data_IF_355286650768
#
_entry.id   IF_355286650768
#
_cell.length_a   1.000
_cell.length_b   1.000
_cell.length_c   1.000
_cell.angle_alpha   90.00
_cell.angle_beta   90.00
_cell.angle_gamma   90.00
#
_symmetry.space_group_name_H-M   'P 1'
#
loop_
_entity.id
_entity.type
_entity.pdbx_description
1 polymer ?
#
# COMPACT_ATOMS: atom_id res chain seq x y z
N UNK A 1 -32.57 -59.27 -78.22
CA UNK A 1 -31.11 -59.57 -76.70
C UNK A 1 -30.80 -57.98 -76.88
N UNK A 2 -31.13 -57.36 -75.71
CA UNK A 2 -30.65 -56.07 -75.38
C UNK A 2 -31.31 -54.97 -74.06
N UNK A 3 -31.62 -56.22 -73.56
CA UNK A 3 -32.38 -55.89 -72.05
C UNK A 3 -32.22 -56.30 -70.84
N UNK A 4 -30.91 -57.32 -71.04
CA UNK A 4 -30.22 -57.75 -69.77
C UNK A 4 -28.67 -56.90 -69.41
N UNK A 5 -28.12 -56.08 -70.38
CA UNK A 5 -27.03 -55.21 -70.21
C UNK A 5 -27.27 -54.30 -69.06
N UNK A 6 -28.06 -53.65 -69.01
CA UNK A 6 -28.69 -51.94 -68.66
C UNK A 6 -28.55 -52.39 -66.64
N UNK A 7 -29.41 -53.47 -66.89
CA UNK A 7 -29.29 -54.18 -64.88
C UNK A 7 -28.13 -54.38 -64.25
N UNK A 8 -26.85 -54.92 -65.08
CA UNK A 8 -26.09 -55.58 -64.67
C UNK A 8 -24.75 -53.69 -64.70
N UNK A 9 -25.08 -52.98 -65.44
CA UNK A 9 -24.34 -51.87 -65.35
C UNK A 9 -24.95 -50.82 -64.38
N UNK A 10 -26.14 -50.89 -63.97
CA UNK A 10 -26.93 -50.45 -62.97
C UNK A 10 -26.26 -50.79 -61.46
N UNK A 11 -26.27 -52.04 -61.74
CA UNK A 11 -25.85 -52.63 -60.23
C UNK A 11 -24.33 -52.39 -60.11
N UNK A 12 -23.84 -52.44 -61.27
CA UNK A 12 -22.22 -52.24 -61.01
C UNK A 12 -21.85 -50.57 -60.49
N UNK A 13 -22.70 -49.81 -60.90
CA UNK A 13 -22.85 -48.25 -60.53
C UNK A 13 -23.33 -48.17 -59.15
N UNK A 14 -24.13 -48.93 -58.64
CA UNK A 14 -24.37 -49.25 -57.51
C UNK A 14 -23.72 -49.94 -55.92
N UNK A 15 -22.50 -50.57 -56.77
CA UNK A 15 -21.51 -51.38 -55.66
C UNK A 15 -20.32 -50.90 -55.74
N UNK A 16 -20.43 -49.59 -56.82
CA UNK A 16 -19.33 -48.39 -56.64
C UNK A 16 -19.63 -47.02 -56.10
N UNK A 17 -20.92 -47.59 -55.09
CA UNK A 17 -20.56 -46.38 -53.58
C UNK A 17 -21.09 -47.78 -52.73
N UNK A 18 -19.78 -48.60 -52.65
CA UNK A 18 -19.22 -49.24 -51.14
C UNK A 18 -19.01 -47.48 -50.75
N UNK A 19 -19.64 -47.55 -49.68
CA UNK A 19 -19.19 -46.26 -48.26
C UNK A 19 -17.78 -46.65 -48.31
N UNK A 20 -17.37 -45.44 -48.75
CA UNK A 20 -15.97 -44.45 -47.89
C UNK A 20 -16.93 -44.15 -46.91
N UNK A 21 -17.01 -44.87 -45.70
CA UNK A 21 -17.27 -44.89 -43.96
C UNK A 21 -16.00 -43.90 -44.18
N UNK A 22 -15.58 -42.59 -43.97
CA UNK A 22 -15.17 -42.07 -43.76
C UNK A 22 -14.83 -42.37 -42.42
N UNK A 23 -14.08 -42.96 -42.13
CA UNK A 23 -13.34 -43.72 -40.79
C UNK A 23 -12.82 -42.13 -40.46
N UNK A 24 -13.55 -41.24 -39.70
CA UNK A 24 -13.10 -39.54 -39.34
C UNK A 24 -11.57 -39.52 -39.12
N UNK A 25 -11.15 -38.84 -40.31
CA UNK A 25 -9.59 -38.57 -40.27
C UNK A 25 -9.39 -38.57 -38.68
N UNK A 26 -8.11 -39.41 -38.14
CA UNK A 26 -7.59 -39.56 -37.08
C UNK A 26 -6.45 -38.76 -37.48
N UNK A 27 -6.08 -38.08 -36.13
CA UNK A 27 -4.20 -37.15 -36.28
C UNK A 27 -3.80 -37.99 -35.27
N UNK A 28 -1.82 -38.46 -35.51
CA UNK A 28 -1.50 -38.97 -34.34
C UNK A 28 -1.08 -37.46 -33.45
N UNK A 29 -0.70 -37.47 -31.99
CA UNK A 29 -0.39 -36.64 -31.89
C UNK A 29 1.46 -36.16 -31.43
N UNK A 30 1.86 -35.37 -31.55
CA UNK A 30 3.50 -34.87 -31.46
C UNK A 30 4.23 -35.69 -31.22
N UNK A 31 5.42 -35.78 -31.62
CA UNK A 31 6.67 -36.54 -31.49
C UNK A 31 7.38 -35.97 -30.22
N UNK A 32 8.86 -36.21 -30.25
CA UNK A 32 10.12 -35.70 -29.65
C UNK A 32 9.74 -34.19 -28.46
N UNK A 33 8.52 -34.76 -27.55
CA UNK A 33 8.27 -33.66 -26.67
C UNK A 33 9.47 -33.58 -25.44
N UNK A 34 9.76 -32.29 -25.46
CA UNK A 34 11.53 -32.47 -24.68
C UNK A 34 11.04 -31.25 -23.86
N UNK A 35 11.44 -30.93 -22.35
CA UNK A 35 11.58 -29.40 -21.68
C UNK A 35 12.75 -29.86 -21.14
N UNK A 36 13.55 -28.28 -21.79
CA UNK A 36 14.79 -28.02 -21.98
C UNK A 36 15.25 -26.75 -20.43
N UNK A 37 15.63 -26.98 -19.77
CA UNK A 37 16.33 -26.12 -18.87
C UNK A 37 17.40 -25.09 -19.36
N UNK A 38 17.27 -23.92 -19.89
CA UNK A 38 18.31 -22.96 -20.77
C UNK A 38 19.46 -22.38 -19.01
N UNK A 39 18.72 -22.55 -17.63
CA UNK A 39 19.44 -21.67 -16.53
C UNK A 39 18.92 -20.58 -16.18
N UNK A 40 17.64 -20.60 -16.41
CA UNK A 40 16.79 -19.14 -16.03
C UNK A 40 15.78 -19.57 -14.79
N UNK A 41 16.15 -20.37 -14.37
CA UNK A 41 15.72 -20.45 -12.82
C UNK A 41 14.21 -21.24 -12.56
N UNK A 42 13.72 -21.71 -13.97
CA UNK A 42 12.70 -22.09 -14.19
C UNK A 42 11.22 -21.87 -15.09
N UNK A 43 12.47 -20.55 -16.02
CA UNK A 43 11.69 -20.46 -16.81
C UNK A 43 12.09 -21.51 -18.05
N UNK A 44 11.47 -22.14 -18.85
CA UNK A 44 11.98 -23.23 -19.28
C UNK A 44 11.13 -23.58 -20.53
N UNK A 45 12.20 -23.77 -21.31
CA UNK A 45 11.71 -23.86 -23.10
C UNK A 45 11.02 -25.33 -23.19
N UNK A 46 9.94 -25.48 -24.22
CA UNK A 46 9.46 -26.96 -24.04
C UNK A 46 9.51 -26.95 -25.99
N UNK A 47 9.57 -28.15 -26.25
CA UNK A 47 9.70 -28.54 -27.50
C UNK A 47 9.56 -29.58 -28.20
N UNK A 48 8.73 -29.59 -29.24
CA UNK A 48 8.49 -31.15 -29.60
C UNK A 48 8.30 -31.16 -31.63
N UNK A 49 8.44 -32.46 -31.99
CA UNK A 49 8.43 -32.89 -33.42
C UNK A 49 7.04 -33.08 -33.89
N UNK A 50 6.31 -32.63 -34.91
CA UNK A 50 5.40 -33.07 -35.69
C UNK A 50 5.14 -34.57 -35.66
N UNK A 51 3.86 -35.26 -35.94
CA UNK A 51 3.74 -36.38 -36.28
C UNK A 51 4.10 -36.55 -37.27
N UNK A 52 4.92 -38.02 -37.47
CA UNK A 52 5.59 -38.51 -38.82
C UNK A 52 4.18 -38.98 -39.68
N UNK A 53 2.95 -38.87 -39.49
CA UNK A 53 1.89 -39.21 -40.43
C UNK A 53 1.72 -37.78 -41.41
N UNK A 54 2.17 -36.42 -40.51
CA UNK A 54 1.48 -35.27 -41.08
C UNK A 54 3.26 -34.48 -41.80
N UNK A 55 4.16 -35.31 -41.93
CA UNK A 55 5.07 -34.41 -42.15
C UNK A 55 5.28 -34.04 -43.76
N UNK A 56 4.79 -35.04 -44.79
CA UNK A 56 4.26 -34.83 -45.90
C UNK A 56 3.05 -34.34 -46.56
N UNK A 57 2.03 -33.56 -45.60
CA UNK A 57 0.81 -33.13 -45.77
C UNK A 57 0.46 -31.96 -45.37
N UNK A 58 1.09 -31.25 -46.39
CA UNK A 58 1.30 -29.69 -46.78
C UNK A 58 -0.04 -29.00 -47.29
N UNK A 59 -1.05 -29.64 -47.37
CA UNK A 59 -2.57 -29.05 -47.55
C UNK A 59 -3.56 -28.31 -46.45
N UNK A 60 -3.23 -28.80 -45.27
CA UNK A 60 -3.79 -28.17 -43.85
C UNK A 60 -2.80 -27.65 -43.71
N UNK A 61 -2.44 -26.44 -42.39
CA UNK A 61 -1.98 -26.11 -41.37
C UNK A 61 -2.06 -27.01 -40.21
N UNK A 62 -1.00 -27.20 -39.45
CA UNK A 62 -1.01 -28.12 -38.24
C UNK A 62 -0.78 -27.27 -37.43
N UNK A 63 -1.63 -27.47 -36.47
CA UNK A 63 -1.56 -26.73 -35.06
C UNK A 63 -1.44 -27.53 -33.83
N UNK A 64 -1.15 -27.33 -32.84
CA UNK A 64 -1.28 -27.64 -32.05
C UNK A 64 -1.75 -27.10 -30.42
N UNK A 65 -2.02 -27.82 -29.57
CA UNK A 65 -3.01 -27.59 -28.52
C UNK A 65 -1.23 -27.89 -27.37
N UNK A 66 -0.59 -27.07 -26.73
CA UNK A 66 0.10 -27.08 -25.84
C UNK A 66 -0.99 -26.84 -24.36
N UNK A 67 -0.86 -27.96 -23.39
CA UNK A 67 -1.06 -27.72 -22.45
C UNK A 67 0.03 -27.73 -21.17
N UNK A 68 -0.07 -27.18 -20.50
CA UNK A 68 1.25 -27.18 -19.27
C UNK A 68 0.57 -26.62 -17.66
N UNK A 69 1.16 -27.37 -16.98
CA UNK A 69 0.13 -27.24 -15.36
C UNK A 69 1.45 -26.05 -14.86
N UNK A 70 0.30 -25.06 -14.40
CA UNK A 70 0.52 -23.50 -13.94
C UNK A 70 1.15 -24.19 -12.44
N UNK A 71 2.20 -24.13 -11.44
CA UNK A 71 2.03 -24.30 -10.02
C UNK A 71 1.53 -23.14 -9.52
N UNK A 72 1.93 -22.00 -9.83
CA UNK A 72 1.29 -20.89 -9.09
C UNK A 72 0.18 -20.18 -9.20
N UNK A 73 -0.78 -20.88 -10.45
CA UNK A 73 -2.14 -20.55 -10.24
C UNK A 73 -3.03 -22.03 -9.99
N UNK A 74 -2.64 -22.67 -9.83
CA UNK A 74 -2.97 -24.87 -9.78
C UNK A 74 -3.99 -24.67 -10.78
N UNK A 75 -3.65 -24.76 -11.55
CA UNK A 75 -4.48 -24.71 -13.12
C UNK A 75 -3.65 -24.99 -14.47
N UNK A 76 -4.35 -25.72 -15.27
CA UNK A 76 -3.98 -26.04 -16.17
C UNK A 76 -4.10 -25.20 -17.16
N UNK A 77 -2.74 -24.55 -17.86
CA UNK A 77 -2.99 -23.49 -19.03
C UNK A 77 -2.72 -24.14 -20.45
N UNK A 78 -4.18 -23.64 -21.49
CA UNK A 78 -4.13 -24.29 -22.39
C UNK A 78 -3.48 -23.18 -23.71
N UNK A 79 -2.68 -23.62 -24.47
CA UNK A 79 -2.40 -22.32 -25.80
C UNK A 79 -2.46 -23.38 -27.07
N UNK A 80 -3.28 -22.82 -28.24
CA UNK A 80 -3.22 -22.71 -29.49
C UNK A 80 -1.96 -22.49 -30.43
N UNK A 81 -0.84 -23.42 -30.97
CA UNK A 81 0.01 -22.50 -31.85
C UNK A 81 0.39 -23.51 -33.10
N UNK A 82 0.70 -22.44 -34.08
CA UNK A 82 1.25 -23.18 -35.30
C UNK A 82 2.49 -23.84 -35.01
N UNK A 83 3.65 -22.80 -33.95
CA UNK A 83 4.93 -22.85 -33.52
C UNK A 83 4.73 -24.63 -32.83
N UNK A 84 6.02 -25.08 -32.75
CA UNK A 84 7.15 -25.87 -32.06
C UNK A 84 7.95 -25.84 -30.77
N UNK A 85 7.62 -24.81 -30.61
CA UNK A 85 8.42 -24.36 -28.89
C UNK A 85 7.63 -23.14 -28.66
N UNK A 86 7.88 -23.34 -27.24
CA UNK A 86 6.62 -22.34 -26.22
C UNK A 86 8.23 -22.35 -24.60
N UNK A 87 7.79 -21.39 -24.06
CA UNK A 87 8.16 -21.06 -23.27
C UNK A 87 7.74 -20.85 -22.12
N UNK A 88 7.39 -21.03 -20.89
CA UNK A 88 6.57 -21.19 -19.98
C UNK A 88 7.82 -21.19 -18.38
N UNK A 89 6.97 -20.60 -17.13
CA UNK A 89 7.18 -20.43 -16.18
C UNK A 89 6.97 -21.42 -15.02
N UNK A 90 7.88 -21.97 -14.57
CA UNK A 90 7.32 -23.30 -13.28
C UNK A 90 8.04 -22.78 -12.05
N UNK A 91 7.56 -23.84 -11.16
CA UNK A 91 8.10 -23.98 -9.60
C UNK A 91 9.03 -25.10 -9.93
N UNK A 92 10.26 -25.23 -9.96
CA UNK A 92 11.57 -26.34 -9.92
C UNK A 92 11.23 -27.21 -8.74
N UNK A 93 10.64 -26.85 -7.85
CA UNK A 93 10.51 -27.62 -6.43
C UNK A 93 9.30 -28.22 -6.43
N UNK A 94 8.32 -28.31 -7.92
CA UNK A 94 7.34 -29.41 -7.93
C UNK A 94 7.75 -29.62 -9.05
N UNK A 95 6.38 -30.46 -9.52
CA UNK A 95 6.28 -31.48 -10.33
C UNK A 95 6.05 -30.62 -11.56
N UNK A 96 7.00 -30.55 -13.08
CA UNK A 96 6.91 -29.78 -14.63
C UNK A 96 5.85 -30.68 -14.97
N UNK A 97 4.81 -30.55 -15.45
CA UNK A 97 3.97 -30.98 -16.17
C UNK A 97 3.40 -30.68 -17.37
N UNK A 98 3.89 -31.29 -18.69
CA UNK A 98 3.01 -30.79 -19.93
C UNK A 98 2.41 -31.88 -20.72
N UNK A 99 1.87 -31.64 -21.72
CA UNK A 99 1.16 -32.54 -22.82
C UNK A 99 0.95 -31.50 -23.55
N UNK A 100 0.55 -32.49 -24.83
CA UNK A 100 0.94 -31.86 -26.38
C UNK A 100 -0.53 -32.36 -27.35
N UNK A 101 -1.51 -31.75 -27.92
CA UNK A 101 -2.36 -32.73 -29.08
C UNK A 101 -1.92 -31.91 -30.31
N UNK A 102 -2.32 -32.59 -31.42
CA UNK A 102 -2.30 -32.43 -32.71
C UNK A 102 -3.45 -31.67 -33.28
N UNK A 103 -3.82 -30.84 -33.53
CA UNK A 103 -4.74 -30.11 -34.18
C UNK A 103 -4.36 -29.60 -35.80
N UNK A 104 -5.67 -30.18 -36.66
CA UNK A 104 -5.76 -30.35 -38.09
C UNK A 104 -6.85 -29.79 -38.60
N UNK A 105 -6.77 -29.08 -39.46
CA UNK A 105 -8.31 -28.18 -39.64
C UNK A 105 -7.55 -27.61 -41.22
N UNK A 106 -8.31 -27.94 -42.16
CA UNK A 106 -8.55 -27.18 -43.31
C UNK A 106 -8.92 -28.14 -44.23
N UNK A 107 -8.73 -28.05 -45.83
CA UNK A 107 -8.86 -28.71 -46.67
C UNK A 107 -9.00 -30.52 -46.86
N UNK A 108 -7.74 -31.28 -46.28
CA UNK A 108 -8.17 -32.29 -45.79
C UNK A 108 -8.82 -32.64 -44.64
N UNK A 109 -9.46 -31.97 -44.27
CA UNK A 109 -10.49 -31.91 -42.77
C UNK A 109 -11.84 -31.48 -43.58
N UNK A 110 -12.33 -31.04 -44.60
CA UNK A 110 -13.44 -30.64 -45.11
C UNK A 110 -13.75 -29.35 -44.32
N UNK A 111 -12.78 -28.79 -43.77
CA UNK A 111 -13.05 -27.52 -42.48
C UNK A 111 -13.43 -27.96 -41.77
N UNK A 112 -13.30 -29.17 -40.82
CA UNK A 112 -13.79 -29.23 -39.57
C UNK A 112 -12.25 -29.42 -38.27
N UNK A 113 -12.50 -29.38 -37.20
CA UNK A 113 -11.17 -28.96 -36.47
C UNK A 113 -11.19 -30.40 -36.27
N UNK A 114 -10.13 -31.49 -36.39
CA UNK A 114 -9.87 -32.51 -35.97
C UNK A 114 -9.00 -32.48 -34.94
N UNK A 115 -8.97 -33.21 -33.30
CA UNK A 115 -7.94 -33.06 -32.25
C UNK A 115 -7.30 -34.62 -32.51
N UNK A 116 -6.10 -34.89 -32.07
CA UNK A 116 -6.11 -36.06 -31.53
C UNK A 116 -6.73 -36.81 -30.29
N UNK A 117 -7.01 -37.75 -30.44
CA UNK A 117 -7.64 -38.45 -29.01
C UNK A 117 -6.68 -38.73 -28.08
N UNK A 118 -5.03 -39.22 -28.35
CA UNK A 118 -4.00 -39.14 -27.56
C UNK A 118 -3.63 -37.89 -27.62
N UNK A 119 -2.33 -37.73 -26.46
CA UNK A 119 -1.27 -36.65 -26.52
C UNK A 119 -0.03 -37.54 -26.07
N UNK A 120 0.76 -36.50 -26.23
CA UNK A 120 1.98 -37.22 -25.87
C UNK A 120 2.60 -35.68 -24.23
N UNK A 121 3.13 -36.59 -23.61
CA UNK A 121 3.07 -35.86 -22.42
C UNK A 121 3.99 -36.11 -21.55
N UNK A 122 5.08 -35.14 -20.80
CA UNK A 122 6.33 -35.23 -20.31
C UNK A 122 6.16 -34.85 -18.65
N UNK A 123 6.42 -35.45 -17.64
CA UNK A 123 6.47 -35.42 -16.28
C UNK A 123 7.82 -35.71 -15.50
N UNK A 124 8.25 -34.19 -15.50
CA UNK A 124 9.70 -33.93 -14.76
C UNK A 124 9.71 -33.71 -13.03
N UNK A 125 10.28 -34.75 -12.78
CA UNK A 125 10.18 -34.76 -11.52
C UNK A 125 11.24 -33.39 -10.92
N UNK A 126 11.16 -32.85 -9.75
CA UNK A 126 12.27 -31.64 -9.01
C UNK A 126 13.17 -32.30 -8.68
N UNK A 127 14.22 -31.66 -8.96
CA UNK A 127 15.38 -32.04 -8.52
C UNK A 127 16.19 -32.61 -7.27
N UNK A 128 15.98 -34.00 -7.31
CA UNK A 128 16.41 -34.19 -5.84
C UNK A 128 17.90 -33.86 -5.19
N UNK A 129 18.74 -32.84 -5.93
CA UNK A 129 20.39 -32.38 -5.63
C UNK A 129 20.00 -31.70 -4.22
N UNK A 130 20.98 -31.84 -3.52
CA UNK A 130 21.15 -30.88 -2.38
C UNK A 130 20.58 -32.06 -1.14
N UNK A 131 21.05 -31.63 0.29
CA UNK A 131 21.40 -32.26 1.56
C UNK A 131 19.58 -32.04 1.90
N UNK A 132 18.78 -32.78 2.01
CA UNK A 132 17.77 -32.70 2.59
C UNK A 132 17.27 -31.78 4.02
N UNK A 133 16.67 -31.20 3.86
CA UNK A 133 16.21 -30.28 4.90
C UNK A 133 16.80 -28.92 5.08
N UNK A 134 17.76 -28.67 3.86
CA UNK A 134 18.86 -27.33 4.07
C UNK A 134 17.99 -26.43 3.51
N UNK A 135 16.67 -26.57 2.68
CA UNK A 135 16.31 -25.37 1.94
C UNK A 135 16.14 -24.33 2.66
N UNK A 136 16.25 -22.96 2.30
CA UNK A 136 16.14 -21.76 2.69
C UNK A 136 14.30 -21.83 3.09
N UNK A 137 14.48 -20.62 4.54
CA UNK A 137 12.93 -20.78 4.69
C UNK A 137 12.72 -19.40 4.88
N UNK A 138 10.87 -19.20 4.34
CA UNK A 138 10.88 -17.30 4.80
C UNK A 138 11.34 -16.49 3.61
N UNK A 139 11.56 -17.19 2.64
CA UNK A 139 12.19 -15.99 1.66
C UNK A 139 11.44 -15.05 1.24
N UNK A 140 11.26 -14.07 1.48
CA UNK A 140 10.70 -12.24 1.23
C UNK A 140 11.62 -11.72 0.51
N UNK A 141 10.28 -11.11 -0.66
CA UNK A 141 11.51 -9.34 -1.43
C UNK A 141 10.50 -8.37 -0.94
N UNK A 142 11.29 -7.45 -0.61
CA UNK A 142 10.57 -6.14 0.17
C UNK A 142 11.00 -4.88 -0.92
N UNK A 143 9.71 -4.13 -2.26
CA UNK A 143 10.44 -3.11 -3.13
C UNK A 143 10.16 -2.25 -1.56
N UNK A 144 11.11 -1.55 -1.42
CA UNK A 144 11.12 -0.07 -0.32
C UNK A 144 10.46 1.10 -1.12
N UNK A 145 9.69 1.75 -0.85
CA UNK A 145 9.34 2.89 -1.70
C UNK A 145 9.30 2.73 -2.93
N UNK A 146 9.15 1.61 -3.87
CA UNK A 146 9.71 2.15 -5.23
C UNK A 146 10.85 2.41 -5.79
N UNK A 147 11.82 2.30 -4.77
CA UNK A 147 13.34 2.81 -4.24
C UNK A 147 14.14 2.18 -4.54
N UNK A 148 13.96 0.90 -4.15
CA UNK A 148 15.61 -0.35 -3.88
C UNK A 148 14.50 -1.67 -3.47
N UNK A 149 14.81 -2.77 -3.95
CA UNK A 149 14.51 -4.03 -3.43
C UNK A 149 15.44 -5.00 -2.52
N UNK A 150 15.05 -5.18 -1.27
CA UNK A 150 15.75 -6.31 -0.79
C UNK A 150 15.10 -7.51 -0.20
N UNK A 151 15.54 -8.83 -0.94
CA UNK A 151 15.49 -9.55 -0.26
C UNK A 151 16.11 -10.65 0.83
N UNK A 152 15.61 -11.07 1.74
CA UNK A 152 15.94 -11.97 3.09
C UNK A 152 15.23 -13.36 3.09
N UNK A 153 15.94 -13.74 3.84
CA UNK A 153 15.62 -15.45 4.00
C UNK A 153 16.12 -16.13 5.05
N UNK A 154 15.41 -16.91 5.89
CA UNK A 154 15.50 -17.80 6.85
C UNK A 154 16.73 -19.10 6.68
N UNK A 155 17.46 -18.72 7.66
CA UNK A 155 19.16 -20.35 7.60
C UNK A 155 17.81 -21.03 7.76
N UNK A 156 17.94 -22.56 7.18
CA UNK A 156 17.54 -24.10 8.07
C UNK A 156 17.98 -24.20 9.05
N UNK A 157 17.77 -25.24 10.10
CA UNK A 157 18.23 -25.28 11.46
C UNK A 157 18.95 -26.47 10.96
N UNK A 158 18.45 -27.28 10.00
CA UNK A 158 19.39 -28.22 9.65
C UNK A 158 20.92 -27.60 8.79
N UNK A 159 20.87 -26.38 8.22
CA UNK A 159 22.21 -26.18 7.87
C UNK A 159 22.83 -25.75 8.54
N UNK A 160 24.69 -26.56 8.23
CA UNK A 160 25.54 -26.51 9.22
C UNK A 160 26.32 -25.32 9.47
N UNK A 161 26.83 -25.12 10.16
CA UNK A 161 27.23 -23.26 10.93
C UNK A 161 28.19 -23.07 10.06
N UNK A 162 28.92 -24.41 9.38
CA UNK A 162 29.88 -23.04 8.14
C UNK A 162 28.90 -23.24 6.55
N UNK A 163 27.93 -23.32 6.40
CA UNK A 163 26.97 -23.46 5.11
C UNK A 163 27.36 -22.44 4.66
N UNK A 164 27.71 -22.13 3.13
CA UNK A 164 27.46 -20.38 2.30
C UNK A 164 26.51 -20.77 1.37
N UNK A 165 25.59 -19.65 1.27
CA UNK A 165 24.65 -19.35 1.03
C UNK A 165 24.49 -18.59 -0.52
N UNK A 166 23.97 -18.66 -1.61
CA UNK A 166 23.91 -17.96 -2.76
C UNK A 166 23.01 -17.62 -3.34
N UNK A 167 22.50 -16.35 -4.12
CA UNK A 167 21.06 -15.99 -4.25
C UNK A 167 21.84 -15.42 -5.91
N UNK A 168 21.19 -16.35 -6.71
CA UNK A 168 20.96 -16.19 -8.30
C UNK A 168 19.59 -15.50 -8.73
N UNK A 169 19.38 -14.61 -9.64
CA UNK A 169 18.60 -14.18 -9.88
C UNK A 169 18.41 -13.98 -11.92
N UNK A 170 17.07 -14.49 -12.25
CA UNK A 170 16.98 -13.77 -13.91
C UNK A 170 16.26 -13.07 -14.27
N UNK A 171 15.71 -12.60 -15.28
CA UNK A 171 14.80 -11.98 -15.72
C UNK A 171 14.62 -12.20 -17.22
N UNK A 172 13.72 -11.95 -18.00
CA UNK A 172 13.41 -11.15 -18.99
C UNK A 172 14.75 -9.94 -19.62
N UNK A 173 15.25 -10.36 -20.31
CA UNK A 173 16.32 -9.39 -20.40
C UNK A 173 17.43 -9.75 -19.97
N UNK A 174 18.06 -10.46 -19.54
CA UNK A 174 19.13 -11.41 -19.15
C UNK A 174 19.78 -12.03 -19.90
N UNK A 175 21.13 -12.72 -20.51
CA UNK A 175 21.04 -14.09 -21.23
C UNK A 175 21.03 -14.96 -20.53
N UNK A 176 22.08 -14.77 -19.35
CA UNK A 176 21.91 -16.03 -18.10
C UNK A 176 21.60 -15.19 -17.07
N UNK A 177 21.26 -16.45 -15.37
CA UNK A 177 21.21 -15.69 -14.31
C UNK A 177 22.41 -15.40 -13.84
N UNK A 178 22.52 -14.72 -12.87
CA UNK A 178 23.19 -13.53 -12.26
C UNK A 178 23.31 -13.80 -10.95
N UNK A 179 24.35 -13.52 -10.46
CA UNK A 179 24.56 -13.46 -8.47
C UNK A 179 23.87 -12.36 -8.28
N UNK A 180 23.66 -12.30 -7.05
CA UNK A 180 23.01 -10.72 -5.96
C UNK A 180 24.49 -10.57 -6.13
N UNK A 181 24.01 -8.86 -6.43
CA UNK A 181 24.81 -7.82 -6.64
C UNK A 181 25.72 -7.31 -5.26
N UNK A 182 24.67 -7.10 -3.56
CA UNK A 182 25.32 -7.01 -2.73
C UNK A 182 24.67 -7.95 -1.73
N UNK A 183 25.44 -8.58 -1.10
CA UNK A 183 25.11 -9.56 -0.16
C UNK A 183 24.43 -8.48 1.21
N UNK A 184 23.05 -8.80 1.69
CA UNK A 184 22.92 -8.80 3.30
C UNK A 184 23.66 -9.95 4.31
N UNK A 185 24.56 -9.63 5.58
CA UNK A 185 25.19 -10.43 6.28
C UNK A 185 24.48 -10.33 7.97
N UNK A 186 23.42 -11.30 8.07
CA UNK A 186 23.44 -11.39 10.03
C UNK A 186 24.28 -12.44 10.19
N UNK A 187 24.80 -12.53 11.82
CA UNK A 187 25.86 -13.37 12.77
C UNK A 187 26.79 -13.70 11.48
N UNK A 188 27.43 -13.28 10.78
CA UNK A 188 28.42 -13.45 9.71
C UNK A 188 28.29 -14.32 8.85
N UNK A 189 26.71 -14.44 8.42
CA UNK A 189 26.15 -15.45 7.12
C UNK A 189 25.06 -14.57 6.60
N UNK A 190 25.44 -15.20 4.66
CA UNK A 190 24.88 -14.02 4.39
C UNK A 190 23.07 -14.48 4.20
N UNK A 191 22.41 -13.52 4.36
CA UNK A 191 21.00 -13.94 4.97
C UNK A 191 19.77 -13.40 3.68
N UNK A 192 20.83 -12.42 3.02
CA UNK A 192 19.80 -11.54 2.02
C UNK A 192 20.50 -11.01 0.55
N UNK A 193 19.57 -10.33 -0.12
CA UNK A 193 20.43 -9.50 -1.13
C UNK A 193 20.07 -8.50 -1.63
N UNK A 194 20.64 -7.19 -1.49
CA UNK A 194 20.05 -6.14 -1.91
C UNK A 194 20.63 -5.25 -3.34
N UNK A 195 19.32 -4.72 -3.80
CA UNK A 195 19.81 -4.54 -5.11
C UNK A 195 19.41 -3.02 -5.48
N UNK A 196 20.26 -2.16 -4.63
CA UNK A 196 20.09 -0.49 -4.55
C UNK A 196 20.92 -0.33 -5.95
N UNK A 197 22.13 -1.20 -5.90
CA UNK A 197 23.26 -0.85 -7.18
C UNK A 197 22.62 -1.50 -8.73
N UNK A 198 21.57 -2.37 -8.65
CA UNK A 198 20.93 -3.10 -10.01
C UNK A 198 19.43 -2.92 -9.42
N UNK A 199 18.71 -2.08 -10.39
CA UNK A 199 17.66 -2.00 -10.67
C UNK A 199 16.99 -3.10 -11.48
N UNK A 200 15.93 -3.59 -11.34
CA UNK A 200 14.77 -5.06 -11.45
C UNK A 200 13.79 -4.31 -12.37
N UNK A 201 13.18 -5.43 -13.66
CA UNK A 201 12.24 -4.90 -14.32
C UNK A 201 11.16 -4.70 -13.59
N UNK A 202 9.89 -3.86 -13.58
CA UNK A 202 8.63 -4.11 -12.86
C UNK A 202 7.50 -5.01 -14.14
N UNK A 203 6.88 -5.29 -13.34
CA UNK A 203 5.60 -5.95 -14.51
C UNK A 203 5.74 -7.17 -15.30
N UNK A 204 6.73 -7.80 -14.54
CA UNK A 204 7.20 -9.21 -15.12
C UNK A 204 7.91 -9.66 -14.02
N UNK A 205 7.56 -11.22 -14.32
CA UNK A 205 8.29 -11.98 -13.36
C UNK A 205 9.88 -12.45 -13.51
N UNK A 206 10.37 -12.42 -12.26
CA UNK A 206 11.81 -12.15 -12.20
C UNK A 206 12.02 -13.90 -11.05
N UNK A 207 13.11 -14.46 -11.75
CA UNK A 207 12.94 -15.43 -11.27
C UNK A 207 14.36 -15.90 -9.68
N UNK A 208 14.23 -16.10 -9.04
CA UNK A 208 15.32 -15.88 -7.71
C UNK A 208 15.29 -17.55 -7.80
N UNK A 209 16.93 -18.10 -7.19
CA UNK A 209 16.93 -18.89 -6.43
C UNK A 209 18.27 -18.98 -5.34
N UNK A 210 18.28 -19.78 -4.49
CA UNK A 210 18.91 -19.43 -2.93
C UNK A 210 19.53 -20.83 -3.25
N UNK A 211 20.89 -20.84 -3.50
CA UNK A 211 21.31 -22.32 -3.27
C UNK A 211 22.61 -22.17 -2.45
N UNK A 212 23.70 -23.25 -2.44
CA UNK A 212 24.72 -22.86 -1.84
C UNK A 212 25.55 -24.14 -1.18
N UNK A 213 26.57 -24.23 -0.74
CA UNK A 213 27.36 -25.34 -0.56
C UNK A 213 27.87 -25.51 1.52
N UNK A 214 27.99 -26.99 1.68
CA UNK A 214 28.38 -27.34 3.11
C UNK A 214 29.20 -28.57 3.10
N UNK A 215 29.72 -28.76 4.36
CA UNK A 215 30.73 -29.85 4.33
C UNK A 215 30.49 -31.41 3.78
N UNK A 216 28.48 -31.21 4.24
CA UNK A 216 28.09 -32.86 3.59
C UNK A 216 27.46 -32.09 2.07
N UNK A 217 27.64 -31.61 1.28
CA UNK A 217 27.48 -31.42 -0.39
C UNK A 217 26.81 -29.78 -0.35
N UNK A 218 26.05 -29.67 -1.67
CA UNK A 218 25.07 -28.93 -2.13
C UNK A 218 23.76 -28.64 -0.78
N UNK A 219 23.99 -27.20 -0.80
CA UNK A 219 22.20 -26.80 0.13
C UNK A 219 20.92 -27.45 -0.90
N UNK A 220 19.95 -27.54 -0.30
CA UNK A 220 18.91 -27.75 -1.60
C UNK A 220 18.61 -26.76 -1.67
N UNK A 221 18.31 -26.60 -2.80
CA UNK A 221 17.40 -24.74 -3.69
C UNK A 221 16.51 -25.01 -3.65
N UNK A 222 16.22 -23.13 -3.50
CA UNK A 222 15.03 -22.42 -3.44
C UNK A 222 14.39 -22.20 -4.51
N UNK A 223 13.25 -22.11 -5.78
CA UNK A 223 13.07 -21.65 -6.66
C UNK A 223 12.21 -20.63 -6.39
N UNK A 224 11.77 -18.98 -6.65
CA UNK A 224 11.01 -18.50 -6.34
C UNK A 224 10.65 -17.67 -7.69
N UNK A 225 10.01 -17.62 -8.16
CA UNK A 225 9.39 -16.30 -8.91
C UNK A 225 8.48 -15.61 -8.84
N UNK A 226 8.73 -13.90 -8.79
CA UNK A 226 7.52 -13.18 -8.42
C UNK A 226 7.86 -11.85 -8.93
N UNK A 227 6.92 -11.00 -9.12
CA UNK A 227 6.58 -9.68 -9.57
C UNK A 227 7.46 -7.91 -8.90
N UNK A 228 8.01 -7.82 -8.86
CA UNK A 228 8.20 -6.88 -7.58
C UNK A 228 7.61 -5.20 -7.43
N UNK A 229 6.33 -5.04 -8.27
CA UNK A 229 5.26 -4.18 -8.31
C UNK A 229 4.72 -4.94 -6.86
N UNK A 230 4.29 -6.27 -6.80
CA UNK A 230 3.79 -6.79 -5.68
C UNK A 230 4.05 -6.53 -4.74
N UNK A 231 5.55 -6.01 -4.28
CA UNK A 231 5.98 -6.32 -3.19
C UNK A 231 6.37 -5.49 -2.61
N UNK A 232 5.77 -4.52 -3.05
CA UNK A 232 6.23 -2.39 -2.37
C UNK A 232 5.49 -2.58 -0.76
N UNK A 233 6.42 -2.36 -0.22
CA UNK A 233 6.19 -1.36 1.28
C UNK A 233 6.14 0.35 0.87
N UNK A 234 5.45 0.83 0.97
CA UNK A 234 5.59 2.37 1.25
C UNK A 234 6.39 2.78 2.50
N UNK A 235 6.73 4.02 2.05
CA UNK A 235 7.46 4.68 3.32
C UNK A 235 6.47 4.91 4.17
N UNK A 236 6.75 5.47 5.48
CA UNK A 236 6.01 5.79 6.98
C UNK A 236 5.71 7.37 6.16
N UNK A 237 4.42 7.87 6.81
CA UNK A 237 4.02 9.31 6.63
C UNK A 237 4.50 9.84 7.66
N UNK A 238 5.29 10.67 7.57
CA UNK A 238 5.80 11.86 8.18
C UNK A 238 4.88 12.72 9.01
N UNK A 239 4.18 13.53 8.07
CA UNK A 239 3.45 14.69 7.94
C UNK A 239 2.15 14.35 8.22
N UNK A 240 1.31 14.68 9.27
CA UNK A 240 0.00 14.49 9.69
C UNK A 240 -0.68 15.44 10.77
N UNK A 241 -1.40 16.68 9.75
CA UNK A 241 -1.88 17.62 10.49
C UNK A 241 -3.18 17.29 11.07
N UNK A 242 -3.30 17.51 12.01
CA UNK A 242 -4.38 17.62 12.71
C UNK A 242 -4.63 19.15 12.85
N UNK A 243 -6.73 19.30 13.23
CA UNK A 243 -6.71 20.40 13.28
C UNK A 243 -8.50 20.25 13.61
N UNK A 244 -8.70 21.18 14.51
CA UNK A 244 -10.25 21.04 14.72
C UNK A 244 -10.84 22.33 13.94
N UNK A 245 -11.78 21.75 13.28
CA UNK A 245 -12.82 22.59 12.14
C UNK A 245 -13.89 22.82 13.12
N UNK A 246 -14.64 23.98 12.02
CA UNK A 246 -15.85 24.47 12.61
C UNK A 246 -16.97 23.23 12.96
N UNK A 247 -17.76 23.61 14.04
CA UNK A 247 -18.37 22.45 14.82
C UNK A 247 -17.64 21.11 15.40
N UNK A 248 -16.38 21.73 15.84
CA UNK A 248 -15.61 20.47 16.63
C UNK A 248 -15.81 19.37 16.02
N UNK A 249 -15.38 19.56 14.74
CA UNK A 249 -15.08 17.98 13.43
C UNK A 249 -13.76 18.31 13.60
N UNK A 250 -13.54 16.98 13.49
CA UNK A 250 -11.30 16.73 13.47
C UNK A 250 -11.23 16.35 11.95
N UNK A 251 -10.52 17.72 11.11
CA UNK A 251 -10.36 17.29 10.26
C UNK A 251 -8.40 17.17 10.21
N UNK A 252 -8.37 16.07 9.23
CA UNK A 252 -7.55 15.37 9.22
C UNK A 252 -6.33 15.65 7.98
N UNK A 253 -5.24 15.96 7.44
CA UNK A 253 -4.57 15.91 6.05
C UNK A 253 -3.31 15.45 6.20
N UNK A 254 -2.76 14.51 5.28
CA UNK A 254 -1.58 14.26 5.48
C UNK A 254 -0.91 13.81 3.98
N UNK A 255 0.32 14.14 4.21
CA UNK A 255 1.15 14.00 2.90
C UNK A 255 1.33 12.53 2.49
N UNK A 256 1.82 12.18 1.73
CA UNK A 256 1.96 10.71 0.75
C UNK A 256 3.68 10.83 1.43
N UNK A 257 4.42 9.43 1.11
CA UNK A 257 5.49 9.24 1.25
C UNK A 257 6.33 9.89 -0.04
N UNK A 258 7.43 10.60 0.59
CA UNK A 258 8.12 11.43 -0.14
C UNK A 258 9.19 10.09 -1.18
N UNK A 259 8.73 10.12 -3.12
CA UNK A 259 9.65 9.64 -3.28
C UNK A 259 8.38 9.32 -4.51
N UNK A 260 9.08 8.26 -5.24
CA UNK A 260 8.54 7.64 -6.98
C UNK A 260 7.17 7.43 -6.82
N UNK A 261 5.96 6.95 -5.50
CA UNK A 261 5.21 6.50 -5.68
C UNK A 261 4.08 7.64 -6.17
N UNK A 262 2.92 7.44 -6.63
CA UNK A 262 1.96 8.35 -7.33
C UNK A 262 1.04 8.22 -5.99
N UNK A 263 0.74 9.66 -5.98
CA UNK A 263 -0.99 9.53 -4.85
C UNK A 263 -2.00 9.01 -5.29
N UNK A 264 -2.17 8.77 -6.45
CA UNK A 264 -3.45 8.05 -6.98
C UNK A 264 -3.35 5.75 -6.42
N UNK A 265 -2.00 5.71 -6.73
CA UNK A 265 -1.73 4.65 -6.25
C UNK A 265 -1.92 3.99 -4.91
N UNK A 266 -1.72 5.12 -3.91
CA UNK A 266 -2.20 4.84 -2.81
C UNK A 266 -3.67 4.63 -1.83
N UNK A 267 -3.77 3.59 -1.29
CA UNK A 267 -5.01 3.71 -0.27
C UNK A 267 -4.29 3.35 1.19
N UNK A 268 -5.27 4.52 2.04
CA UNK A 268 -4.75 4.61 3.41
C UNK A 268 -5.83 4.09 4.46
N UNK A 269 -5.27 3.46 5.51
CA UNK A 269 -5.76 3.17 6.86
C UNK A 269 -5.52 4.67 8.02
N UNK A 270 -6.20 4.70 8.67
CA UNK A 270 -6.77 5.91 9.54
C UNK A 270 -7.07 4.75 10.73
N UNK A 271 -5.75 4.90 12.39
CA UNK A 271 -6.74 4.24 13.37
C UNK A 271 -6.61 5.95 14.12
N UNK A 272 -8.07 5.71 14.59
CA UNK A 272 -8.54 7.05 15.36
C UNK A 272 -8.79 6.26 16.87
N UNK A 273 -8.14 6.35 17.78
CA UNK A 273 -8.06 6.33 19.22
C UNK A 273 -8.73 7.17 20.27
N UNK A 274 -9.60 6.97 20.85
CA UNK A 274 -10.35 8.19 22.04
C UNK A 274 -10.11 7.55 23.54
N UNK A 275 -9.33 8.52 23.95
CA UNK A 275 -9.36 7.97 25.81
C UNK A 275 -10.26 8.75 26.00
N UNK A 276 -11.44 8.03 26.81
CA UNK A 276 -12.48 8.81 27.96
C UNK A 276 -11.45 9.05 29.43
N UNK A 277 -12.49 9.67 29.92
CA UNK A 277 -11.66 9.89 31.50
C UNK A 277 -11.71 9.07 32.16
N UNK A 278 -12.09 7.85 31.82
CA UNK A 278 -11.72 6.48 32.70
C UNK A 278 -10.53 6.03 32.50
N UNK A 279 -9.90 6.57 31.37
CA UNK A 279 -8.73 5.55 30.75
C UNK A 279 -9.07 4.15 29.47
N UNK A 280 -10.37 4.10 29.54
CA UNK A 280 -10.89 3.70 28.54
C UNK A 280 -10.70 3.85 27.01
N UNK A 281 -9.80 3.16 26.13
CA UNK A 281 -9.52 3.61 24.67
C UNK A 281 -10.10 3.04 23.92
N UNK A 282 -10.99 3.44 23.26
CA UNK A 282 -12.07 3.32 21.70
C UNK A 282 -11.06 3.46 20.69
N UNK A 283 -11.03 2.37 19.79
CA UNK A 283 -10.47 2.40 18.51
C UNK A 283 -11.01 2.26 17.49
N UNK A 284 -11.48 3.12 16.38
CA UNK A 284 -11.93 2.58 14.99
C UNK A 284 -10.82 2.93 14.18
N UNK A 285 -10.77 1.82 12.74
CA UNK A 285 -10.11 1.58 11.90
C UNK A 285 -10.84 2.03 10.90
N UNK A 286 -10.42 2.94 9.55
CA UNK A 286 -10.93 3.73 8.56
C UNK A 286 -10.17 4.06 7.18
N UNK A 287 -10.72 3.05 6.45
CA UNK A 287 -10.06 2.78 5.28
C UNK A 287 -10.39 3.90 4.07
N UNK A 288 -9.55 4.57 3.10
CA UNK A 288 -9.84 5.58 2.72
C UNK A 288 -8.89 5.83 1.54
N UNK A 289 -9.34 6.63 0.12
CA UNK A 289 -8.35 6.64 -0.88
C UNK A 289 -7.78 8.17 -0.69
N UNK A 290 -8.38 9.46 -0.14
CA UNK A 290 -8.37 10.69 0.05
C UNK A 290 -6.84 10.76 1.20
N UNK A 291 -6.37 11.53 0.65
CA UNK A 291 -5.36 12.09 1.77
C UNK A 291 -5.84 13.04 2.87
N UNK A 292 -6.74 13.58 3.00
CA UNK A 292 -7.72 13.74 3.96
C UNK A 292 -9.13 13.34 4.25
N UNK A 293 -9.39 13.49 5.56
CA UNK A 293 -10.71 13.10 6.23
C UNK A 293 -11.03 13.94 7.27
N UNK A 294 -12.50 13.91 7.43
CA UNK A 294 -13.02 14.55 8.39
C UNK A 294 -13.72 13.38 9.50
N UNK A 295 -13.74 13.43 10.79
CA UNK A 295 -14.41 12.88 11.75
C UNK A 295 -15.07 13.40 12.37
N UNK A 296 -16.27 12.98 12.60
CA UNK A 296 -17.59 13.53 13.80
C UNK A 296 -16.78 14.10 14.88
N UNK A 297 -17.17 15.40 15.37
CA UNK A 297 -17.07 15.88 16.56
C UNK A 297 -17.45 14.85 17.89
N UNK A 298 -16.27 14.72 18.85
CA UNK A 298 -16.07 13.97 20.19
C UNK A 298 -16.48 15.26 21.33
N UNK A 299 -17.59 14.12 22.13
CA UNK A 299 -17.73 15.16 23.59
C UNK A 299 -16.78 15.49 23.85
N UNK A 300 -17.11 16.35 24.75
CA UNK A 300 -16.14 16.94 26.15
C UNK A 300 -15.73 16.26 26.78
N UNK A 301 -14.39 16.11 26.71
CA UNK A 301 -13.36 15.26 27.82
C UNK A 301 -12.81 13.82 27.52
N UNK A 302 -12.84 13.36 26.18
CA UNK A 302 -12.02 12.58 25.68
C UNK A 302 -10.88 12.97 24.53
N UNK A 303 -9.55 12.46 25.21
CA UNK A 303 -8.71 12.66 23.95
C UNK A 303 -8.24 11.79 23.14
N UNK A 304 -8.49 12.38 21.63
CA UNK A 304 -7.89 11.84 20.22
C UNK A 304 -6.89 11.98 19.76
N UNK A 305 -6.22 10.71 19.31
CA UNK A 305 -5.13 10.82 18.59
C UNK A 305 -5.27 9.70 17.54
N UNK A 306 -4.00 10.27 16.45
CA UNK A 306 -4.62 9.07 14.94
C UNK A 306 -3.13 8.83 14.25
N UNK A 307 -3.19 8.21 13.87
CA UNK A 307 -2.58 7.68 12.85
C UNK A 307 -2.61 7.12 12.00
N UNK A 308 -1.50 7.28 10.82
CA UNK A 308 -1.99 6.74 9.21
C UNK A 308 -1.01 5.93 8.41
N UNK A 309 -1.11 5.44 8.10
CA UNK A 309 -0.42 3.99 7.46
C UNK A 309 -1.01 3.66 5.82
N UNK A 310 -0.03 3.56 4.98
CA UNK A 310 -0.55 3.35 3.39
C UNK A 310 0.21 2.31 3.03
N UNK A 311 -0.80 1.62 1.59
CA UNK A 311 0.15 0.15 1.07
C UNK A 311 -0.81 0.73 -0.51
N UNK A 312 -0.22 0.17 -1.79
CA UNK A 312 -0.49 0.32 -3.03
C UNK A 312 -2.21 -0.46 -2.61
N UNK A 313 -2.74 0.39 -3.70
CA UNK A 313 -4.23 -0.17 -4.04
C UNK A 313 -4.11 -0.88 -5.12
N UNK A 314 -5.48 -1.86 -5.15
CA UNK A 314 -5.72 -2.74 -6.53
C UNK A 314 -5.52 -2.43 -7.64
N UNK A 315 -5.34 -1.17 -8.16
CA UNK A 315 -5.40 -0.88 -9.70
C UNK A 315 -3.48 -1.03 -9.88
N UNK A 316 -3.37 -0.64 -9.04
CA UNK A 316 -1.37 -0.28 -8.85
C UNK A 316 -0.51 -1.91 -9.00
N UNK A 317 -1.31 -2.74 -7.88
CA UNK A 317 -0.60 -3.67 -7.59
C UNK A 317 -1.50 -4.50 -6.85
N UNK A 318 -1.68 -5.91 -7.17
CA UNK A 318 -2.42 -7.18 -6.49
C UNK A 318 -2.05 -7.39 -5.09
N UNK A 319 -0.80 -7.27 -4.92
CA UNK A 319 -0.62 -7.37 -3.69
C UNK A 319 0.26 -6.29 -3.34
N UNK A 320 0.43 -5.98 -1.74
CA UNK A 320 1.41 -4.97 -1.06
C UNK A 320 1.81 -4.88 0.46
N UNK A 321 2.70 -4.44 0.88
CA UNK A 321 2.91 -4.30 2.37
C UNK A 321 2.72 -3.04 2.77
N UNK A 322 1.75 -3.07 3.81
CA UNK A 322 1.54 -2.06 4.84
C UNK A 322 2.73 -0.86 4.73
N UNK A 323 3.06 0.49 5.07
CA UNK A 323 3.65 0.79 5.69
C UNK A 323 4.07 1.06 6.92
N UNK A 324 4.91 1.36 7.85
CA UNK A 324 4.47 1.34 9.28
C UNK A 324 3.43 2.37 9.88
N UNK A 325 2.69 2.48 10.88
CA UNK A 325 1.77 3.56 11.50
C UNK A 325 2.83 5.06 11.41
N UNK A 326 2.44 5.75 10.78
CA UNK A 326 2.47 7.59 11.17
C UNK A 326 2.99 7.75 13.00
N UNK A 327 3.62 8.12 13.19
CA UNK A 327 3.58 8.64 14.54
C UNK A 327 2.07 9.09 15.19
N UNK A 328 1.58 8.85 16.18
CA UNK A 328 0.29 9.45 16.79
C UNK A 328 0.51 10.95 16.88
N UNK A 329 -0.55 11.84 16.14
CA UNK A 329 -1.06 12.58 15.82
C UNK A 329 -2.00 13.21 16.93
N UNK A 330 -2.01 13.88 18.56
CA UNK A 330 -3.32 14.02 18.81
C UNK A 330 -3.55 15.38 19.17
N UNK A 331 -5.04 15.79 19.58
CA UNK A 331 -6.14 17.02 19.84
C UNK A 331 -4.70 17.34 21.05
N UNK A 332 -4.48 19.07 20.41
CA UNK A 332 -4.20 19.61 21.57
C UNK A 332 -4.80 19.49 22.76
N UNK A 333 -4.38 19.56 24.09
CA UNK A 333 -5.39 19.71 25.59
C UNK A 333 -6.01 20.84 25.27
N UNK A 334 -6.89 20.99 25.27
CA UNK A 334 -7.37 22.62 25.53
C UNK A 334 -7.81 22.98 26.88
N UNK A 335 -6.19 24.05 26.78
CA UNK A 335 -6.19 24.87 27.90
C UNK A 335 -7.23 25.35 28.09
N UNK A 336 -8.20 24.92 29.24
CA UNK A 336 -9.15 25.82 29.44
C UNK A 336 -8.56 27.17 30.16
N UNK A 337 -9.58 28.00 28.87
CA UNK A 337 -9.55 29.43 29.17
C UNK A 337 -9.87 29.30 30.13
N UNK A 338 -8.45 30.15 31.24
CA UNK A 338 -9.83 30.43 32.70
C UNK A 338 -10.68 31.89 32.34
N UNK A 339 -12.25 30.62 33.06
CA UNK A 339 -13.22 31.14 32.53
C UNK A 339 -13.09 32.85 33.13
N UNK A 340 -13.09 34.13 32.79
CA UNK A 340 -12.69 35.38 32.62
C UNK A 340 -13.89 35.49 33.55
N UNK A 341 -12.82 35.95 34.84
CA UNK A 341 -13.77 36.40 36.09
C UNK A 341 -14.81 37.25 36.16
N UNK A 342 -15.63 36.41 36.14
CA UNK A 342 -17.32 37.19 36.13
C UNK A 342 -17.56 37.44 37.19
N UNK A 343 -16.87 38.36 37.85
CA UNK A 343 -17.37 39.17 39.27
C UNK A 343 -18.21 39.05 39.42
N UNK A 344 -19.30 37.75 40.32
CA UNK A 344 -20.27 37.92 39.61
C UNK A 344 -21.17 39.22 40.09
N UNK A 345 -22.35 39.62 39.25
CA UNK A 345 -23.01 40.53 39.17
C UNK A 345 -23.47 41.28 40.37
N UNK A 346 -24.04 40.07 41.63
CA UNK A 346 -24.22 40.12 43.17
C UNK A 346 -22.72 40.73 43.60
N UNK A 347 -21.75 40.64 43.49
CA UNK A 347 -20.78 41.81 44.08
C UNK A 347 -21.21 42.99 43.75
N UNK A 348 -21.13 43.40 43.26
CA UNK A 348 -21.52 44.79 42.60
C UNK A 348 -22.98 45.62 43.13
N UNK A 349 -24.17 44.01 42.93
CA UNK A 349 -25.27 45.28 43.65
C UNK A 349 -24.65 45.18 45.87
N UNK A 350 -24.19 43.84 46.20
CA UNK A 350 -23.63 44.27 47.37
C UNK A 350 -22.68 45.51 47.91
N UNK A 351 -21.92 45.74 46.97
CA UNK A 351 -21.31 47.22 46.73
C UNK A 351 -22.41 48.04 47.57
N UNK A 352 -23.17 48.29 45.94
CA UNK A 352 -24.08 49.45 46.01
C UNK A 352 -24.72 49.31 47.15
N UNK A 353 -25.73 48.30 47.51
CA UNK A 353 -26.36 48.15 48.80
C UNK A 353 -25.99 48.78 49.88
N UNK A 354 -24.32 48.55 50.22
CA UNK A 354 -23.35 48.63 51.50
C UNK A 354 -23.47 50.14 51.10
N UNK A 355 -22.69 51.16 49.97
CA UNK A 355 -23.07 52.82 49.50
C UNK A 355 -23.89 53.05 50.25
N UNK A 356 -25.34 52.52 49.70
CA UNK A 356 -26.45 53.19 49.92
C UNK A 356 -26.72 53.20 51.75
N UNK A 357 -26.53 52.76 52.17
CA UNK A 357 -26.69 52.24 53.48
C UNK A 357 -25.53 53.12 54.30
N UNK A 358 -24.46 53.01 54.33
CA UNK A 358 -23.67 54.06 54.35
C UNK A 358 -23.91 55.60 54.40
N UNK A 359 -24.45 55.91 53.53
CA UNK A 359 -24.76 57.65 52.76
C UNK A 359 -25.92 57.52 53.66
N UNK A 360 -27.52 56.52 54.08
CA UNK A 360 -28.32 57.28 54.61
C UNK A 360 -27.77 57.15 56.29
N UNK A 361 -27.04 56.29 56.40
CA UNK A 361 -26.31 56.65 58.10
C UNK A 361 -26.01 57.60 57.99
N UNK A 362 -24.93 58.30 57.25
CA UNK A 362 -24.31 59.56 57.24
C UNK A 362 -25.04 60.56 57.28
N UNK A 363 -26.61 60.50 56.34
CA UNK A 363 -27.81 61.59 56.39
C UNK A 363 -28.62 61.59 57.23
N UNK A 364 -28.31 60.03 57.92
CA UNK A 364 -29.04 60.51 59.35
C UNK A 364 -28.63 60.46 60.56
N UNK A 365 -26.87 60.85 60.85
CA UNK A 365 -26.05 61.53 61.56
C UNK A 365 -26.56 63.07 61.27
N UNK A 366 -26.42 63.72 60.12
CA UNK A 366 -25.85 64.19 60.01
C UNK A 366 -27.88 65.65 60.17
N UNK A 367 -28.69 64.74 60.33
CA UNK A 367 -29.96 65.21 60.22
C UNK A 367 -30.05 65.31 62.19
N UNK A 368 -29.74 64.01 62.66
CA UNK A 368 -29.84 64.19 64.32
C UNK A 368 -28.88 65.06 64.65
N UNK A 369 -28.24 65.35 64.38
CA UNK A 369 -26.46 66.54 64.53
C UNK A 369 -27.73 68.19 64.06
N UNK A 370 -27.68 68.14 62.92
CA UNK A 370 -28.92 69.34 62.84
C UNK A 370 -30.38 69.70 63.68
N UNK A 371 -30.94 68.12 63.92
CA UNK A 371 -32.14 68.38 64.79
C UNK A 371 -31.60 68.70 67.01
N UNK A 372 -30.45 68.41 66.94
CA UNK A 372 -29.42 69.18 68.46
C UNK A 372 -29.38 70.28 68.07
N UNK A 373 -28.92 71.04 66.83
CA UNK A 373 -28.62 72.36 67.00
C UNK A 373 -30.12 73.54 66.97
N UNK A 374 -31.04 72.80 66.28
CA UNK A 374 -32.13 73.53 66.47
C UNK A 374 -32.95 73.54 68.10
N UNK A 375 -32.93 72.76 68.80
CA UNK A 375 -32.63 73.11 70.27
C UNK A 375 -32.23 74.12 71.66
N UNK A 376 -31.00 74.72 70.57
CA UNK A 376 -30.37 76.22 71.65
C UNK A 376 -30.05 77.25 70.69
N UNK A 377 -30.79 77.90 70.08
CA UNK A 377 -30.27 79.09 70.32
C UNK A 377 -29.98 80.07 71.61
N UNK A 378 -29.43 81.08 71.92
CA UNK A 378 -29.76 82.55 71.44
C UNK A 378 -28.64 83.01 70.70
N UNK A 379 -28.92 84.28 69.77
CA UNK A 379 -28.47 85.37 69.48
C UNK A 379 -27.33 86.04 70.08
N UNK A 380 -26.32 86.63 69.67
CA UNK A 380 -25.72 88.04 69.78
C UNK A 380 -24.56 88.34 68.67
N UNK A 381 -24.71 89.67 67.76
CA UNK A 381 -23.98 90.19 67.23
C UNK A 381 -22.39 90.66 67.06
N UNK A 382 -22.13 90.40 66.22
CA UNK A 382 -20.99 91.21 65.67
C UNK A 382 -19.80 91.62 66.57
N UNK A 383 -18.63 91.95 65.97
CA UNK A 383 -17.35 93.01 66.06
C UNK A 383 -16.83 92.36 64.64
N UNK A 384 -16.79 93.50 63.59
CA UNK A 384 -15.26 93.12 62.61
C UNK A 384 -13.89 93.86 62.69
N UNK A 385 -13.03 93.38 62.74
CA UNK A 385 -11.37 93.89 62.45
C UNK A 385 -10.76 93.16 61.66
N UNK A 386 -10.46 94.36 60.71
CA UNK A 386 -9.28 94.24 59.08
C UNK A 386 -7.64 93.34 59.94
N UNK A 387 -7.45 93.16 58.98
CA UNK A 387 -6.16 92.78 58.26
C UNK A 387 -5.79 91.98 57.42
N UNK A 388 -4.93 93.10 55.92
CA UNK A 388 -4.84 92.53 54.87
C UNK A 388 -3.49 91.76 54.69
N UNK A 389 -3.23 90.64 53.67
CA UNK A 389 -2.69 90.69 52.33
C UNK A 389 -3.14 89.42 51.65
N UNK A 390 -3.01 90.01 50.48
CA UNK A 390 -2.58 91.01 49.11
C UNK A 390 -2.16 89.22 47.96
N UNK A 391 -2.88 88.29 47.27
CA UNK A 391 -3.04 88.36 46.53
C UNK A 391 -1.26 88.38 45.14
N UNK A 392 -1.66 87.40 44.48
CA UNK A 392 -1.14 87.65 43.17
C UNK A 392 -1.86 86.39 42.68
N UNK A 393 -2.09 86.60 41.11
CA UNK A 393 -3.05 85.64 40.04
C UNK A 393 -2.53 85.88 38.94
N UNK A 394 -2.72 84.38 38.74
CA UNK A 394 -2.83 83.56 36.87
C UNK A 394 -1.81 83.92 35.88
N UNK A 395 -2.08 82.71 34.94
CA UNK A 395 -1.54 82.68 33.46
C UNK A 395 -0.63 81.98 33.37
N UNK A 396 -0.78 80.63 32.43
CA UNK A 396 -1.83 80.53 31.72
C UNK A 396 -1.62 79.28 30.26
N UNK A 397 -1.71 78.55 29.88
CA UNK A 397 -2.07 77.86 28.56
C UNK A 397 -1.40 77.75 27.60
N UNK A 398 -1.05 76.31 27.21
CA UNK A 398 -0.73 75.85 25.59
C UNK A 398 0.28 75.39 25.21
N UNK A 399 1.14 74.05 24.67
CA UNK A 399 0.16 73.53 23.56
C UNK A 399 1.30 72.11 23.17
N UNK A 400 0.12 71.02 23.26
CA UNK A 400 -0.12 69.98 22.41
C UNK A 400 1.86 69.51 21.41
N UNK A 401 2.60 68.75 21.61
CA UNK A 401 3.05 68.07 20.00
C UNK A 401 2.92 66.50 20.25
N UNK A 402 2.46 65.45 19.28
CA UNK A 402 2.74 64.23 18.82
C UNK A 402 4.33 64.14 18.94
N UNK A 403 4.91 62.55 19.64
CA UNK A 403 5.67 61.22 18.74
C UNK A 403 5.22 59.89 18.70
N UNK A 404 4.73 59.86 17.71
CA UNK A 404 4.65 58.47 17.46
C UNK A 404 5.30 58.59 16.71
N UNK A 405 6.52 56.79 16.36
CA UNK A 405 7.08 55.92 15.53
C UNK A 405 8.41 55.47 16.11
N UNK A 406 8.21 54.25 16.39
CA UNK A 406 9.18 53.31 15.74
C UNK A 406 8.90 52.00 14.78
N UNK A 407 9.19 52.41 13.86
CA UNK A 407 9.55 51.46 13.16
C UNK A 407 10.46 50.99 12.58
N UNK A 408 11.26 49.71 12.89
CA UNK A 408 12.38 48.89 12.85
C UNK A 408 12.30 48.10 11.94
N UNK A 409 12.45 48.09 10.61
CA UNK A 409 12.98 47.10 9.13
C UNK A 409 13.82 47.50 8.35
N UNK A 410 14.92 46.47 8.21
CA UNK A 410 15.61 45.88 7.16
C UNK A 410 17.18 46.66 7.46
N UNK A 411 18.16 45.51 7.39
CA UNK A 411 19.54 46.15 6.95
C UNK A 411 19.31 45.97 5.19
N UNK A 412 20.65 46.31 4.46
CA UNK A 412 21.29 45.38 3.27
C UNK A 412 22.89 46.26 3.50
N UNK A 413 23.90 45.58 3.47
CA UNK A 413 24.64 45.71 2.49
C UNK A 413 25.40 43.96 2.80
#
# INVERSE_FOLDING_TARGET
MATKSWLTLMLLLMSWRESMHCNGLTVDPPEDLVILDPGHLGHLEITWSPPTSLINMTECPKLYQLEYFNTYMDSWTAIRTDRRTHSAQFDLMKDVRVRVYTLLSGPCTNGTMIKSTSYIEVVQKPPSTGVVGTAVQDFVCVYHNMKYLECNWGRSPKMLANSQQNLYFWHNGLKQAEECPKYLILNGARSGCNFTEKSLPKFTDINFCVNGSSPEGPLKPTFISLQIQNHVKPETTEKLHLQTGPDMQLELHWEGPVGSLPGDCLEWEVEHNQEGPDGKIASQLISTKQMSLTLPSIHDNKRSCVRVRSRLNKYCADKSFWSEWSRPTCQPEMALKPEWDMVPVYVYIAVAIIAILVLSLCAGAVLKVRRSRQLKKPDYARHIVFQKFSTYICGGLKRQENLHLHRSQIAPV
#
